data_IF_223932985944
#
_entry.id   IF_223932985944
#
_cell.length_a   1.000
_cell.length_b   1.000
_cell.length_c   1.000
_cell.angle_alpha   90.00
_cell.angle_beta   90.00
_cell.angle_gamma   90.00
#
_symmetry.space_group_name_H-M   'P 1'
#
loop_
_entity.id
_entity.type
_entity.pdbx_description
1 polymer ?
#
# COMPACT_ATOMS: atom_id res chain seq x y z
N UNK A 1 -14.90 0.77 21.52
CA UNK A 1 -14.86 -1.41 21.00
C UNK A 1 -15.82 -0.25 19.69
N UNK A 2 -15.17 0.01 19.36
CA UNK A 2 -15.80 0.06 17.38
C UNK A 2 -15.39 -1.05 16.33
N UNK A 3 -16.37 -1.50 16.44
CA UNK A 3 -16.87 -2.87 15.09
C UNK A 3 -15.20 -3.24 14.22
N UNK A 4 -14.50 -2.38 13.95
CA UNK A 4 -13.81 -2.45 13.15
C UNK A 4 -12.17 -1.84 14.14
N UNK A 5 -11.91 -2.76 14.92
CA UNK A 5 -10.75 -2.47 15.40
C UNK A 5 -9.74 -3.57 15.64
N UNK A 6 -9.08 -3.46 14.23
CA UNK A 6 -8.01 -5.25 14.47
C UNK A 6 -6.42 -4.44 15.24
N UNK A 7 -6.35 -5.44 15.75
CA UNK A 7 -4.94 -5.31 16.58
C UNK A 7 -4.25 -6.22 15.46
N UNK A 8 -3.14 -5.99 14.85
CA UNK A 8 -2.09 -6.67 13.81
C UNK A 8 -0.93 -6.10 14.50
N UNK A 9 0.05 -7.08 15.68
CA UNK A 9 1.24 -6.76 15.33
C UNK A 9 1.40 -5.93 16.62
N UNK A 10 0.56 -5.74 17.73
CA UNK A 10 0.39 -4.52 18.94
C UNK A 10 0.10 -3.04 18.10
N UNK A 11 -0.02 -2.88 16.58
CA UNK A 11 -0.70 -1.82 16.13
C UNK A 11 -2.35 -1.78 16.38
N UNK A 12 -2.52 -0.39 16.72
CA UNK A 12 -4.47 -0.44 16.02
C UNK A 12 -4.46 0.21 14.93
N UNK A 13 -4.91 -0.61 14.07
CA UNK A 13 -5.34 -0.45 12.56
C UNK A 13 -6.75 -0.34 12.24
N UNK A 14 -6.62 0.67 11.66
CA UNK A 14 -8.49 1.43 10.96
C UNK A 14 -8.48 0.53 9.60
N UNK A 15 -7.67 0.85 8.75
CA UNK A 15 -7.83 -0.32 7.58
C UNK A 15 -6.46 -1.30 7.05
N UNK A 16 -6.70 -1.98 6.67
CA UNK A 16 -6.03 -3.17 6.30
C UNK A 16 -6.01 -3.93 4.56
N UNK A 17 -5.71 -3.60 3.84
CA UNK A 17 -5.14 -3.92 2.43
C UNK A 17 -5.62 -5.39 1.72
N UNK A 18 -4.92 -6.12 3.04
CA UNK A 18 -5.63 -7.42 2.62
C UNK A 18 -6.68 -7.41 3.07
N UNK A 19 -7.93 -7.33 4.08
CA UNK A 19 -8.93 -7.57 4.23
C UNK A 19 -9.98 -7.25 3.24
N UNK A 20 -9.93 -6.05 2.30
CA UNK A 20 -11.01 -5.12 1.43
C UNK A 20 -10.14 -5.58 0.10
N UNK A 21 -10.60 -6.84 -0.95
CA UNK A 21 -10.80 -7.22 -1.90
C UNK A 21 -11.78 -6.22 -2.81
N UNK A 22 -10.48 -5.46 -4.37
CA UNK A 22 -11.46 -4.62 -4.97
C UNK A 22 -12.60 -6.17 -5.60
N UNK A 23 -13.69 -5.12 -6.20
CA UNK A 23 -14.66 -5.92 -7.07
C UNK A 23 -14.38 -6.94 -8.01
N UNK A 24 -14.98 -7.86 -8.24
CA UNK A 24 -14.68 -8.90 -9.14
C UNK A 24 -15.17 -8.05 -10.47
N UNK A 25 -13.87 -8.19 -11.82
CA UNK A 25 -13.63 -7.64 -13.06
C UNK A 25 -13.18 -8.77 -13.77
N UNK A 26 -13.59 -8.52 -14.98
CA UNK A 26 -13.00 -9.22 -15.90
C UNK A 26 -11.93 -8.81 -16.65
N UNK A 27 -11.15 -9.76 -17.23
CA UNK A 27 -10.01 -9.57 -17.88
C UNK A 27 -9.46 -8.81 -18.70
N UNK A 28 -10.10 -7.52 -19.55
CA UNK A 28 -10.16 -6.24 -20.07
C UNK A 28 -9.58 -5.59 -18.81
N UNK A 29 -10.97 -5.08 -18.01
CA UNK A 29 -10.54 -4.34 -17.04
C UNK A 29 -9.21 -4.23 -16.02
N UNK A 30 -9.48 -5.77 -15.79
CA UNK A 30 -8.19 -6.12 -14.43
C UNK A 30 -7.10 -5.66 -15.35
N UNK A 31 -6.75 -6.21 -16.94
CA UNK A 31 -5.62 -5.49 -17.79
C UNK A 31 -5.17 -4.14 -17.33
N UNK A 32 -6.42 -3.44 -17.80
CA UNK A 32 -6.48 -1.59 -17.76
C UNK A 32 -5.71 -1.41 -16.01
N UNK A 33 -6.06 -1.67 -15.34
CA UNK A 33 -5.63 -1.75 -14.22
C UNK A 33 -4.35 -1.71 -13.83
N UNK A 34 -3.69 -3.13 -14.09
CA UNK A 34 -2.52 -3.56 -14.13
C UNK A 34 -1.65 -2.52 -15.16
N UNK A 35 -1.97 -2.37 -16.27
CA UNK A 35 -1.44 -1.30 -16.90
C UNK A 35 -1.03 0.00 -16.55
N UNK A 36 -2.19 0.51 -15.58
CA UNK A 36 -2.46 2.13 -14.81
C UNK A 36 -1.34 1.93 -13.71
N UNK A 37 -1.10 0.74 -12.89
CA UNK A 37 -0.05 0.60 -12.21
C UNK A 37 0.79 0.98 -12.60
N UNK A 38 1.63 -0.24 -13.89
CA UNK A 38 2.55 0.02 -14.28
C UNK A 38 3.54 1.43 -14.40
N UNK A 39 1.83 1.84 -15.48
CA UNK A 39 2.65 2.99 -16.10
C UNK A 39 2.45 4.52 -14.89
N UNK A 40 2.29 4.26 -13.85
CA UNK A 40 2.37 5.41 -12.05
C UNK A 40 3.69 4.88 -11.57
N UNK A 41 4.28 3.84 -12.30
CA UNK A 41 6.11 3.49 -12.00
C UNK A 41 7.30 4.29 -12.64
N UNK A 42 6.21 4.53 -13.68
CA UNK A 42 7.25 5.39 -14.79
C UNK A 42 8.73 6.07 -14.21
N UNK A 43 8.32 6.72 -13.20
CA UNK A 43 9.86 7.54 -12.43
C UNK A 43 11.12 6.34 -12.21
N UNK A 44 10.37 5.29 -11.98
CA UNK A 44 10.93 3.96 -11.18
C UNK A 44 11.50 2.86 -12.08
N UNK A 45 12.46 2.25 -13.19
CA UNK A 45 12.26 1.72 -14.27
C UNK A 45 12.12 0.30 -13.48
N UNK A 46 13.15 -0.53 -12.32
CA UNK A 46 12.81 -1.60 -12.03
C UNK A 46 11.61 -1.69 -11.00
N UNK A 47 11.02 -1.17 -10.48
CA UNK A 47 9.60 -1.23 -9.79
C UNK A 47 8.74 -1.22 -10.84
N UNK A 48 8.70 -0.41 -12.19
CA UNK A 48 7.66 -0.62 -13.28
C UNK A 48 8.11 -2.29 -13.75
N UNK A 49 9.42 -2.47 -14.07
CA UNK A 49 9.45 -4.23 -14.70
C UNK A 49 8.96 -5.23 -13.44
N UNK A 50 8.81 -5.13 -12.29
CA UNK A 50 8.13 -5.86 -11.18
C UNK A 50 6.91 -5.50 -11.10
N UNK A 51 6.41 -4.66 -11.18
CA UNK A 51 4.95 -4.68 -11.48
C UNK A 51 4.47 -5.62 -12.34
N UNK A 52 5.19 -5.12 -13.88
CA UNK A 52 5.03 -5.62 -15.30
C UNK A 52 4.87 -7.00 -15.03
N UNK A 53 6.14 -7.54 -14.72
CA UNK A 53 6.08 -9.00 -14.38
C UNK A 53 5.37 -9.83 -13.74
N UNK A 54 4.83 -8.94 -12.21
CA UNK A 54 3.67 -9.64 -11.46
C UNK A 54 2.57 -9.73 -11.52
N UNK A 55 1.59 -8.60 -12.39
CA UNK A 55 0.79 -8.06 -12.61
C UNK A 55 0.16 -8.43 -14.48
N UNK A 56 1.35 -9.03 -15.05
CA UNK A 56 0.68 -9.14 -16.90
C UNK A 56 1.71 -10.63 -16.69
N UNK A 57 3.35 -10.88 -16.87
CA UNK A 57 3.59 -11.85 -17.12
C UNK A 57 3.31 -13.45 -16.56
N UNK A 58 3.16 -12.71 -15.54
CA UNK A 58 3.39 -13.61 -14.16
C UNK A 58 1.67 -13.69 -13.72
N UNK A 59 0.83 -13.35 -14.44
CA UNK A 59 -0.74 -13.15 -13.88
C UNK A 59 -1.22 -14.24 -13.73
N UNK A 60 -2.22 -14.50 -13.47
CA UNK A 60 -3.30 -15.80 -13.27
C UNK A 60 -4.25 -15.07 -14.28
N UNK A 61 -4.93 -16.04 -15.33
CA UNK A 61 -5.74 -15.83 -16.50
C UNK A 61 -6.94 -15.90 -15.52
N UNK A 62 -7.90 -15.44 -16.66
CA UNK A 62 -9.43 -15.44 -16.66
C UNK A 62 -9.84 -16.79 -15.57
N UNK A 63 -10.50 -16.82 -14.84
CA UNK A 63 -10.94 -18.20 -14.59
C UNK A 63 -12.23 -18.66 -15.43
N UNK A 64 -13.07 -19.85 -15.56
CA UNK A 64 -13.84 -20.06 -16.79
C UNK A 64 -14.90 -19.30 -16.39
N UNK A 65 -15.37 -18.61 -15.11
CA UNK A 65 -16.67 -17.49 -15.44
C UNK A 65 -16.27 -15.98 -15.89
N UNK A 66 -15.11 -16.23 -16.35
CA UNK A 66 -14.27 -15.00 -16.45
C UNK A 66 -14.26 -14.23 -15.87
N UNK A 67 -14.17 -14.16 -14.66
CA UNK A 67 -13.72 -13.57 -13.41
C UNK A 67 -11.98 -13.64 -13.31
N UNK A 68 -11.72 -12.79 -12.44
CA UNK A 68 -9.93 -12.21 -12.58
C UNK A 68 -10.13 -13.10 -11.32
N UNK A 69 -8.45 -13.10 -10.55
CA UNK A 69 -7.88 -13.72 -9.47
C UNK A 69 -8.04 -12.67 -8.55
N UNK A 70 -8.41 -12.76 -7.17
CA UNK A 70 -8.55 -11.48 -6.04
C UNK A 70 -7.37 -11.16 -5.75
N UNK A 71 -6.69 -11.76 -5.64
CA UNK A 71 -5.12 -11.42 -4.75
C UNK A 71 -4.47 -10.27 -6.24
N UNK A 72 -4.46 -10.63 -7.73
CA UNK A 72 -3.80 -10.05 -8.37
C UNK A 72 -4.46 -8.76 -8.59
N UNK A 73 -6.13 -8.55 -8.23
CA UNK A 73 -6.84 -7.30 -8.47
C UNK A 73 -6.41 -6.61 -7.46
N UNK A 74 -6.01 -6.96 -6.04
CA UNK A 74 -5.51 -6.50 -4.65
C UNK A 74 -4.33 -6.06 -4.84
N UNK A 75 -3.42 -6.81 -5.15
CA UNK A 75 -2.07 -5.79 -5.36
C UNK A 75 -1.89 -4.78 -6.22
N UNK A 76 -2.36 -4.97 -7.82
CA UNK A 76 -2.97 -4.21 -8.49
C UNK A 76 -2.84 -2.59 -8.12
N UNK A 77 -4.12 -2.39 -7.06
CA UNK A 77 -4.72 -1.60 -6.33
C UNK A 77 -3.70 -0.65 -5.56
N UNK A 78 -2.77 -2.21 -4.91
CA UNK A 78 -1.86 -1.74 -3.66
C UNK A 78 -0.45 -0.90 -4.37
N UNK A 79 0.00 -1.45 -5.61
CA UNK A 79 0.68 -1.13 -6.30
C UNK A 79 0.13 0.44 -6.94
N UNK A 80 -0.90 1.07 -7.22
CA UNK A 80 -1.16 2.11 -7.79
C UNK A 80 -1.39 3.19 -6.62
N UNK A 81 -1.69 2.43 -5.66
CA UNK A 81 -1.90 3.14 -4.21
C UNK A 81 -0.43 3.73 -3.88
N UNK A 82 0.33 2.89 -3.62
CA UNK A 82 2.09 3.18 -3.68
C UNK A 82 2.74 4.50 -4.46
N UNK A 83 1.95 4.13 -5.67
CA UNK A 83 3.29 5.16 -6.82
C UNK A 83 2.49 6.07 -6.24
N UNK A 84 0.85 6.39 -5.99
CA UNK A 84 0.30 7.79 -6.12
C UNK A 84 0.57 8.57 -4.77
N UNK A 85 0.92 7.83 -3.64
CA UNK A 85 1.43 8.05 -2.18
C UNK A 85 2.64 8.37 -2.58
N UNK A 86 3.45 8.57 -3.02
CA UNK A 86 5.10 8.54 -3.39
C UNK A 86 4.79 10.17 -4.29
N UNK A 87 4.25 10.53 -5.14
CA UNK A 87 4.29 11.12 -5.74
C UNK A 87 3.90 12.77 -5.40
N UNK A 88 4.98 13.69 -5.59
CA UNK A 88 4.42 15.08 -5.06
C UNK A 88 4.49 15.12 -3.42
N UNK A 89 5.04 14.00 -2.89
CA UNK A 89 5.07 13.44 -1.53
C UNK A 89 5.88 14.62 -0.61
N UNK A 90 5.81 15.34 0.51
CA UNK A 90 6.46 15.84 1.32
C UNK A 90 7.40 15.22 2.30
N UNK A 91 8.81 14.85 2.20
CA UNK A 91 9.46 14.74 3.28
C UNK A 91 9.54 15.18 4.48
N UNK A 92 9.07 13.92 5.76
CA UNK A 92 9.42 14.32 6.76
C UNK A 92 10.68 14.64 7.38
N UNK A 93 11.55 14.76 6.99
CA UNK A 93 13.04 14.64 7.62
C UNK A 93 13.18 14.65 9.03
N UNK A 94 12.65 15.99 9.31
CA UNK A 94 13.00 16.73 10.61
C UNK A 94 11.95 15.56 11.70
N UNK A 95 11.38 14.83 11.46
CA UNK A 95 10.44 13.94 12.24
C UNK A 95 10.24 12.59 12.31
N UNK A 96 10.81 12.22 11.43
CA UNK A 96 10.82 10.59 10.49
C UNK A 96 11.38 10.89 9.73
N UNK A 97 12.70 10.61 9.46
CA UNK A 97 13.47 10.52 7.95
C UNK A 97 13.24 9.63 7.05
N UNK A 98 12.61 8.61 7.13
CA UNK A 98 11.86 7.73 6.28
C UNK A 98 10.51 7.76 6.07
N UNK A 99 9.97 8.81 6.80
CA UNK A 99 8.39 9.18 6.07
C UNK A 99 7.73 10.25 5.10
N UNK A 100 7.02 10.40 4.66
CA UNK A 100 6.68 11.31 3.81
C UNK A 100 4.80 11.16 3.83
N UNK A 101 5.06 13.06 3.73
CA UNK A 101 3.56 13.47 3.83
C UNK A 101 3.19 12.85 2.28
N UNK A 102 1.45 12.10 2.07
CA UNK A 102 1.38 11.69 0.44
C UNK A 102 0.44 13.34 0.07
N UNK A 103 0.23 13.64 -0.86
CA UNK A 103 -0.64 15.13 -1.77
C UNK A 103 -2.20 15.10 -0.41
N UNK A 104 -2.89 14.27 0.29
CA UNK A 104 -3.94 13.84 1.05
C UNK A 104 -3.40 14.28 2.17
N UNK A 105 -2.19 14.70 2.86
CA UNK A 105 -2.35 15.01 3.80
C UNK A 105 -1.08 14.08 4.64
N UNK A 106 -1.62 12.45 4.59
CA UNK A 106 -1.44 11.43 5.38
C UNK A 106 0.14 11.01 5.38
N UNK A 107 0.73 10.37 6.54
CA UNK A 107 2.07 10.22 6.38
C UNK A 107 2.35 8.53 6.29
N UNK A 108 3.52 8.58 5.18
CA UNK A 108 3.36 6.74 4.65
C UNK A 108 4.82 6.44 5.18
N UNK A 109 4.85 5.45 5.64
CA UNK A 109 6.01 4.93 6.32
C UNK A 109 6.22 3.35 5.63
N UNK A 110 7.52 3.32 5.18
CA UNK A 110 7.50 2.14 4.36
C UNK A 110 8.60 1.07 5.52
N UNK A 111 8.44 0.10 6.14
CA UNK A 111 8.71 -0.86 7.21
C UNK A 111 8.90 -2.04 6.71
N UNK A 112 10.20 -2.81 6.94
CA UNK A 112 10.35 -4.45 6.32
C UNK A 112 8.75 -5.48 7.31
N UNK A 113 8.35 -4.65 8.77
CA UNK A 113 7.56 -5.52 9.28
C UNK A 113 6.53 -4.35 10.19
N UNK A 114 5.57 -5.43 10.71
CA UNK A 114 4.91 -4.39 11.43
C UNK A 114 5.13 -3.72 13.35
N UNK A 115 6.42 -4.92 13.35
CA UNK A 115 6.72 -4.36 14.85
C UNK A 115 7.48 -3.17 14.73
N UNK A 116 8.54 -3.17 13.38
CA UNK A 116 9.34 -1.59 13.20
C UNK A 116 8.72 -0.37 13.24
N UNK A 117 6.80 -0.23 12.90
CA UNK A 117 6.55 0.79 12.90
C UNK A 117 6.21 1.12 13.71
N UNK A 118 6.01 0.37 15.29
CA UNK A 118 5.67 0.97 16.35
C UNK A 118 6.73 2.23 16.54
N UNK A 119 7.86 2.52 16.81
CA UNK A 119 8.82 3.55 17.23
C UNK A 119 8.12 4.35 16.05
N UNK A 120 8.19 4.38 15.01
CA UNK A 120 7.98 5.75 13.93
C UNK A 120 6.92 6.30 14.67
N UNK A 121 5.79 5.56 14.34
CA UNK A 121 4.33 5.68 15.05
C UNK A 121 4.07 6.49 15.84
N UNK A 122 5.14 6.50 17.03
CA UNK A 122 5.35 6.92 18.25
C UNK A 122 5.70 7.97 17.88
N UNK A 123 7.00 8.55 17.03
CA UNK A 123 7.42 9.94 17.01
C UNK A 123 6.42 10.34 15.78
N UNK A 124 5.79 10.08 15.17
CA UNK A 124 4.52 10.71 14.13
C UNK A 124 3.32 11.24 15.35
N UNK A 125 2.88 10.15 16.92
CA UNK A 125 2.07 10.94 17.48
C UNK A 125 2.85 11.75 18.16
N UNK A 126 3.73 12.13 18.51
CA UNK A 126 4.70 13.12 19.44
C UNK A 126 4.40 15.00 18.23
N UNK A 127 4.64 14.54 16.96
CA UNK A 127 4.95 15.50 15.95
C UNK A 127 3.35 16.04 16.20
N UNK A 128 1.95 14.88 16.27
CA UNK A 128 0.58 15.07 16.39
C UNK A 128 0.11 14.83 15.43
N UNK A 129 0.64 13.86 13.96
CA UNK A 129 -0.20 13.00 13.48
C UNK A 129 -1.11 11.85 13.83
N UNK A 130 -2.09 11.72 13.70
CA UNK A 130 -3.28 11.06 14.27
C UNK A 130 -3.04 9.34 13.56
N UNK A 131 -3.12 10.13 12.35
CA UNK A 131 -2.87 8.37 11.73
C UNK A 131 -1.27 8.58 10.62
N UNK A 132 -1.66 7.49 10.45
CA UNK A 132 -0.28 6.60 9.26
C UNK A 132 -0.40 5.39 8.46
N UNK A 133 0.09 5.94 6.86
CA UNK A 133 -0.29 4.50 6.42
C UNK A 133 0.97 3.87 6.60
N UNK A 134 0.83 2.65 7.07
CA UNK A 134 2.18 1.88 7.17
C UNK A 134 1.96 0.87 6.06
N UNK A 135 3.48 0.99 5.13
CA UNK A 135 3.74 0.23 4.12
C UNK A 135 4.85 -0.98 4.39
N UNK A 136 3.91 -2.32 4.04
CA UNK A 136 4.90 -3.60 4.63
C UNK A 136 5.68 -3.54 3.08
N UNK A 137 6.90 -3.68 3.45
CA UNK A 137 7.69 -3.91 1.60
C UNK A 137 8.50 -5.23 1.71
N UNK A 138 8.49 -5.76 0.41
CA UNK A 138 9.37 -6.84 0.56
C UNK A 138 9.85 -6.56 -0.94
N UNK A 139 11.71 -6.39 -0.76
CA UNK A 139 11.75 -5.27 -1.48
C UNK A 139 11.75 -3.82 -1.84
N UNK A 140 11.40 -3.63 -3.03
CA UNK A 140 11.10 -1.98 -3.51
C UNK A 140 9.80 -1.79 -3.59
N UNK A 141 8.80 -2.75 -3.29
CA UNK A 141 7.36 -2.97 -3.40
C UNK A 141 6.37 -3.48 -1.96
N UNK A 142 5.56 -2.43 -1.60
CA UNK A 142 4.86 -2.92 -0.54
C UNK A 142 3.61 -4.02 -0.95
N UNK A 143 4.01 -5.29 0.08
CA UNK A 143 2.88 -6.40 -0.05
C UNK A 143 1.82 -6.31 0.47
N UNK A 144 1.45 -5.02 1.45
CA UNK A 144 0.47 -4.86 2.47
C UNK A 144 0.96 -3.36 2.81
N UNK A 145 -0.36 -2.80 2.78
CA UNK A 145 -0.89 -1.62 3.70
C UNK A 145 -1.64 -1.39 4.87
N UNK A 146 -1.08 -0.85 5.79
CA UNK A 146 -2.33 -0.45 7.02
C UNK A 146 -2.25 0.98 7.23
N UNK A 147 -3.50 1.15 7.33
CA UNK A 147 -3.88 2.78 8.23
C UNK A 147 -3.60 2.31 9.39
N UNK A 148 -2.88 2.79 10.06
CA UNK A 148 -2.82 2.70 11.54
C UNK A 148 -2.95 4.38 12.20
N UNK A 149 -3.53 3.87 13.31
CA UNK A 149 -3.70 4.96 14.60
C UNK A 149 -2.14 5.18 14.96
N UNK A 150 -1.71 6.59 15.52
CA UNK A 150 0.12 6.13 15.84
C UNK A 150 -0.08 6.74 17.72
N UNK A 151 -1.60 6.71 17.90
CA UNK A 151 -1.98 6.07 19.77
C UNK A 151 -2.74 5.56 19.40
N UNK A 152 -2.32 4.72 20.32
CA UNK A 152 -3.57 3.67 21.43
C UNK A 152 -4.47 4.26 21.68
#
# INVERSE_FOLDING_TARGET
MTLYENHVDGLSVLWDSTEDLPAECGWDEYSRIARAAHMLAHDTPDAAAVIRKRLTDDADGAYEDGSTNPYDRGMAFLYAQWELSGKGGRRLVDVCPTAWVGIDGVPNLPVSDAESAKPLLDVLAADGWPVARVWLMDGDLPFRMLLARTKE
#
